data_IF_309095571517
#
_entry.id   IF_309095571517
#
_cell.length_a   1.000
_cell.length_b   1.000
_cell.length_c   1.000
_cell.angle_alpha   90.00
_cell.angle_beta   90.00
_cell.angle_gamma   90.00
#
_symmetry.space_group_name_H-M   'P 1'
#
loop_
_entity.id
_entity.type
_entity.pdbx_description
1 polymer ?
#
# COMPACT_ATOMS: atom_id res chain seq x y z
N UNK A 1 -19.24 5.40 4.82
CA UNK A 1 -18.52 4.23 5.74
C UNK A 1 -16.83 4.91 5.41
N UNK A 2 -16.78 5.82 6.36
CA UNK A 2 -15.64 6.19 6.17
C UNK A 2 -13.94 5.19 6.71
N UNK A 3 -13.44 4.90 5.78
CA UNK A 3 -12.66 3.96 6.37
C UNK A 3 -11.27 5.30 6.66
N UNK A 4 -11.20 5.24 7.93
CA UNK A 4 -10.30 6.28 8.30
C UNK A 4 -8.92 5.56 7.73
N UNK A 5 -7.93 5.81 6.81
CA UNK A 5 -6.79 5.20 6.41
C UNK A 5 -5.69 5.78 7.83
N UNK A 6 -6.00 4.89 8.49
CA UNK A 6 -5.09 4.83 9.84
C UNK A 6 -3.56 4.47 9.64
N UNK A 7 -2.99 5.71 9.35
CA UNK A 7 -1.15 5.55 8.85
C UNK A 7 -0.92 4.68 9.82
N UNK A 8 -0.92 3.20 9.45
CA UNK A 8 -0.16 2.17 10.25
C UNK A 8 0.58 2.62 10.82
N UNK A 9 2.03 2.91 9.70
CA UNK A 9 3.11 3.13 10.57
C UNK A 9 3.35 4.20 11.36
N UNK A 10 2.65 5.10 10.85
CA UNK A 10 2.74 6.31 12.12
C UNK A 10 1.83 6.25 13.56
N UNK A 11 0.89 4.96 13.43
CA UNK A 11 0.03 4.61 14.35
C UNK A 11 1.01 3.90 15.48
N UNK A 12 1.78 2.59 14.71
CA UNK A 12 2.47 1.66 15.46
C UNK A 12 3.82 2.60 16.19
N UNK A 13 3.90 3.63 15.48
CA UNK A 13 5.41 4.51 15.80
C UNK A 13 4.94 5.26 17.55
N UNK A 14 3.68 5.47 17.05
CA UNK A 14 3.20 6.45 18.39
C UNK A 14 3.20 5.12 19.18
N UNK A 15 2.35 4.43 19.47
CA UNK A 15 2.39 2.81 20.27
C UNK A 15 3.62 3.04 20.90
N UNK A 16 5.03 2.74 20.01
CA UNK A 16 6.15 2.19 20.57
C UNK A 16 7.01 3.17 21.22
N UNK A 17 6.91 4.40 20.78
CA UNK A 17 7.38 5.75 21.69
C UNK A 17 6.39 5.76 22.55
N UNK A 18 5.41 5.65 22.56
CA UNK A 18 4.54 5.96 24.01
C UNK A 18 5.24 4.46 24.86
N UNK A 19 5.02 3.91 24.76
CA UNK A 19 5.01 2.51 25.06
C UNK A 19 6.99 2.09 26.20
N UNK A 20 7.80 2.84 24.87
CA UNK A 20 8.75 2.64 25.29
C UNK A 20 9.65 3.70 26.19
N UNK A 21 9.06 4.75 25.56
CA UNK A 21 9.78 6.19 26.16
C UNK A 21 8.60 6.25 27.03
N UNK A 22 7.80 6.27 27.40
CA UNK A 22 6.59 7.06 28.68
C UNK A 22 6.52 5.79 29.42
N UNK A 23 6.32 4.70 28.99
CA UNK A 23 5.46 3.55 29.97
C UNK A 23 7.03 2.87 31.04
N UNK A 24 8.13 2.19 30.05
CA UNK A 24 8.95 1.54 30.38
C UNK A 24 9.86 1.92 31.72
N UNK A 25 10.00 3.34 31.15
CA UNK A 25 10.88 3.89 32.68
C UNK A 25 10.22 3.80 33.86
N UNK A 26 8.76 3.85 33.88
CA UNK A 26 7.85 3.92 34.51
C UNK A 26 7.21 2.67 35.40
N UNK A 27 7.89 1.59 35.01
CA UNK A 27 7.49 0.37 34.98
C UNK A 27 9.06 -0.24 36.35
N UNK A 28 8.76 -0.83 37.53
CA UNK A 28 9.61 -1.07 38.52
C UNK A 28 10.17 -2.49 37.61
N UNK A 29 11.90 -2.74 38.08
CA UNK A 29 12.50 -4.04 37.75
C UNK A 29 11.17 -5.65 37.88
N UNK A 30 10.85 -5.89 36.82
CA UNK A 30 10.29 -7.00 37.33
C UNK A 30 9.92 -7.59 35.55
N UNK A 31 8.84 -9.17 35.82
CA UNK A 31 7.96 -9.37 35.20
C UNK A 31 7.65 -8.52 33.96
N UNK A 32 6.64 -7.58 34.22
CA UNK A 32 6.18 -6.71 33.60
C UNK A 32 6.78 -5.51 32.75
N UNK A 33 8.54 -5.46 33.39
CA UNK A 33 9.08 -5.03 32.51
C UNK A 33 9.59 -5.24 31.40
N UNK A 34 10.03 -6.89 31.72
CA UNK A 34 10.00 -8.00 30.24
C UNK A 34 9.46 -7.93 29.74
N UNK A 35 7.79 -8.61 30.19
CA UNK A 35 6.87 -8.62 29.03
C UNK A 35 7.01 -7.50 28.29
N UNK A 36 7.08 -6.36 28.58
CA UNK A 36 6.50 -4.99 27.76
C UNK A 36 7.77 -4.60 26.55
N UNK A 37 8.78 -5.16 26.69
CA UNK A 37 10.29 -5.30 26.45
C UNK A 37 9.56 -6.29 24.99
N UNK A 38 9.49 -7.52 25.09
CA UNK A 38 8.74 -8.67 24.56
C UNK A 38 7.67 -7.71 23.01
N UNK A 39 6.48 -7.10 24.29
CA UNK A 39 5.63 -6.64 23.21
C UNK A 39 5.95 -5.43 22.23
N UNK A 40 7.38 -4.55 22.57
CA UNK A 40 7.63 -3.57 21.78
C UNK A 40 8.46 -4.42 20.43
N UNK A 41 9.29 -5.27 20.86
CA UNK A 41 10.19 -6.17 19.72
C UNK A 41 9.08 -7.29 18.51
N UNK A 42 7.75 -7.30 19.26
CA UNK A 42 6.79 -7.88 18.31
C UNK A 42 5.98 -6.90 17.51
N UNK A 43 5.78 -5.53 18.24
CA UNK A 43 5.25 -4.76 17.00
C UNK A 43 6.89 -4.12 15.93
N UNK A 44 8.01 -4.13 16.67
CA UNK A 44 8.65 -3.62 15.36
C UNK A 44 9.13 -4.68 14.61
N UNK A 45 8.93 -5.99 14.88
CA UNK A 45 8.92 -7.38 14.20
C UNK A 45 8.15 -6.89 12.66
N UNK A 46 6.39 -6.57 13.71
CA UNK A 46 4.97 -6.46 12.94
C UNK A 46 5.24 -5.34 12.03
N UNK A 47 6.15 -4.33 12.47
CA UNK A 47 5.90 -3.30 11.53
C UNK A 47 7.00 -3.39 10.59
N UNK A 48 8.59 -4.10 10.56
CA UNK A 48 9.11 -4.50 9.44
C UNK A 48 8.25 -5.37 8.31
N UNK A 49 7.47 -6.40 9.11
CA UNK A 49 6.70 -7.40 7.68
C UNK A 49 5.48 -6.32 7.12
N UNK A 50 5.25 -5.53 7.91
CA UNK A 50 4.00 -4.38 7.11
C UNK A 50 4.51 -3.57 6.24
N UNK A 51 5.79 -3.10 6.75
CA UNK A 51 6.67 -2.46 5.56
C UNK A 51 6.20 -2.51 4.38
N UNK A 52 6.09 -1.65 3.44
CA UNK A 52 5.62 -1.97 1.90
C UNK A 52 6.92 -1.54 1.47
N UNK A 53 7.84 -2.65 0.68
CA UNK A 53 8.44 -2.46 -0.17
C UNK A 53 8.25 -1.35 -1.30
N UNK A 54 9.40 0.18 -0.68
CA UNK A 54 8.95 1.71 -1.07
C UNK A 54 9.15 1.22 -2.53
N UNK A 55 10.52 0.91 -3.06
CA UNK A 55 10.89 0.34 -4.48
C UNK A 55 9.42 -0.05 -5.38
N UNK A 56 8.73 -1.21 -4.70
CA UNK A 56 7.59 -1.74 -5.14
C UNK A 56 6.37 -1.06 -5.37
N UNK A 57 6.21 -0.11 -4.35
CA UNK A 57 5.04 1.10 -4.22
C UNK A 57 4.88 1.86 -5.21
N UNK A 58 6.59 2.39 -5.55
CA UNK A 58 7.04 3.70 -6.24
C UNK A 58 6.80 3.16 -7.79
N UNK A 59 7.05 1.71 -8.27
CA UNK A 59 6.88 0.99 -9.52
C UNK A 59 5.01 0.86 -9.92
N UNK A 60 4.40 0.40 -8.58
CA UNK A 60 3.16 0.73 -8.72
C UNK A 60 2.36 1.61 -8.89
N UNK A 61 3.01 2.90 -8.25
CA UNK A 61 2.44 4.13 -8.40
C UNK A 61 2.37 4.81 -10.14
N UNK A 62 4.07 4.78 -10.55
CA UNK A 62 4.71 5.00 -11.72
C UNK A 62 3.83 4.82 -12.56
N UNK A 63 3.57 3.42 -12.78
CA UNK A 63 2.59 2.22 -13.72
C UNK A 63 0.51 2.63 -14.09
N UNK A 64 0.53 2.79 -12.73
CA UNK A 64 -0.70 3.86 -12.71
C UNK A 64 -1.12 4.88 -13.40
N UNK A 65 0.43 5.72 -13.31
CA UNK A 65 -0.10 7.32 -13.18
C UNK A 65 -0.04 7.19 -15.10
N UNK A 66 1.22 6.45 -15.20
CA UNK A 66 1.33 5.61 -16.93
C UNK A 66 -0.34 5.41 -17.83
N UNK A 67 -0.91 4.87 -16.99
CA UNK A 67 -2.19 3.88 -17.76
C UNK A 67 -3.15 5.37 -17.32
N UNK A 68 -3.31 6.21 -16.52
CA UNK A 68 -4.28 6.97 -16.26
C UNK A 68 -4.10 8.23 -17.18
N UNK A 69 -2.70 8.37 -17.59
CA UNK A 69 -2.40 9.33 -19.04
C UNK A 69 -2.22 8.80 -20.53
N UNK A 70 -2.38 7.72 -20.50
CA UNK A 70 -2.98 6.85 -21.47
C UNK A 70 -4.46 6.45 -21.60
N UNK A 71 -5.16 6.70 -20.64
CA UNK A 71 -6.66 6.60 -20.62
C UNK A 71 -7.07 8.32 -20.74
N UNK A 72 -5.92 9.44 -20.44
CA UNK A 72 -6.64 10.34 -20.85
C UNK A 72 -6.64 11.53 -19.62
N UNK A 73 -6.51 10.72 -18.80
CA UNK A 73 -6.57 11.47 -17.23
C UNK A 73 -5.49 12.70 -17.35
N UNK A 74 -6.21 13.73 -16.40
CA UNK A 74 -4.80 14.52 -16.05
C UNK A 74 -3.75 14.11 -15.33
N UNK A 75 -2.61 14.70 -15.43
CA UNK A 75 -1.90 13.84 -14.49
C UNK A 75 -2.01 14.61 -12.92
N UNK A 76 -1.44 13.30 -11.88
CA UNK A 76 -1.75 13.67 -9.83
C UNK A 76 -1.63 15.07 -10.14
N UNK A 77 -1.87 16.33 -9.62
CA UNK A 77 -1.69 17.63 -9.19
C UNK A 77 -1.02 17.02 -7.35
N UNK A 78 -0.74 15.96 -6.83
CA UNK A 78 -0.24 15.52 -5.78
C UNK A 78 0.29 14.20 -6.14
N UNK A 79 1.64 14.12 -6.34
CA UNK A 79 2.11 12.52 -6.98
C UNK A 79 3.33 12.64 -4.99
N UNK A 80 2.50 11.14 -4.82
CA UNK A 80 3.11 10.72 -3.57
C UNK A 80 3.23 9.03 -4.10
N UNK A 81 4.44 8.70 -3.42
CA UNK A 81 4.44 7.46 -3.43
C UNK A 81 4.28 7.06 -2.12
N UNK A 82 2.32 6.56 -1.80
CA UNK A 82 2.16 6.14 -0.85
C UNK A 82 0.72 5.26 -1.58
N UNK A 83 -0.01 4.08 -0.25
CA UNK A 83 -1.04 3.46 -0.50
C UNK A 83 -2.24 4.09 -0.84
N UNK A 84 -2.84 5.16 -0.54
CA UNK A 84 -3.58 6.29 -0.56
C UNK A 84 -3.64 6.94 -1.48
N UNK A 85 -2.57 7.60 -2.38
CA UNK A 85 -2.67 8.09 -3.58
C UNK A 85 -2.14 7.14 -4.71
N UNK A 86 -1.99 5.93 -4.42
CA UNK A 86 -2.20 4.80 -5.42
C UNK A 86 -3.12 4.46 -6.01
N UNK A 87 -4.03 4.14 -4.25
CA UNK A 87 -6.09 3.82 -4.41
C UNK A 87 -6.92 4.82 -5.00
N UNK A 88 -6.25 6.33 -4.82
CA UNK A 88 -7.28 7.16 -5.54
C UNK A 88 -7.01 7.45 -6.91
N UNK A 89 -6.20 7.16 -7.36
CA UNK A 89 -5.44 7.01 -8.80
C UNK A 89 -6.03 5.90 -9.64
N UNK A 90 -6.34 4.65 -8.87
CA UNK A 90 -7.01 3.52 -9.77
C UNK A 90 -8.07 3.65 -9.46
N UNK A 91 -8.69 4.87 -8.43
CA UNK A 91 -10.37 4.26 -8.49
C UNK A 91 -10.68 5.20 -9.89
N UNK A 92 -9.59 6.68 -10.35
CA UNK A 92 -10.21 7.75 -11.20
C UNK A 92 -9.78 7.02 -12.25
N UNK A 93 -9.06 5.98 -12.85
CA UNK A 93 -9.12 4.87 -13.25
C UNK A 93 -9.95 3.97 -14.21
N UNK A 94 -10.36 3.44 -13.01
CA UNK A 94 -11.45 2.60 -12.55
C UNK A 94 -13.35 3.19 -13.33
N UNK A 95 -13.54 4.85 -12.87
CA UNK A 95 -14.17 5.32 -13.04
C UNK A 95 -14.45 5.56 -14.78
N UNK A 96 -13.09 5.85 -14.97
CA UNK A 96 -12.75 6.30 -16.59
C UNK A 96 -13.06 5.25 -17.54
N UNK A 97 -13.01 4.07 -16.86
CA UNK A 97 -13.23 2.64 -17.68
C UNK A 97 -14.13 2.51 -17.36
N UNK A 98 -15.15 2.80 -16.67
CA UNK A 98 -16.61 2.58 -16.18
C UNK A 98 -17.60 3.52 -16.77
N UNK A 99 -17.14 4.76 -17.62
CA UNK A 99 -17.75 5.20 -18.47
C UNK A 99 -17.78 5.16 -19.38
N UNK A 100 -16.31 4.76 -20.26
CA UNK A 100 -16.20 4.13 -21.20
C UNK A 100 -16.81 2.76 -22.08
N UNK A 101 -16.87 2.24 -21.03
CA UNK A 101 -17.56 0.53 -21.07
C UNK A 101 -19.49 0.96 -21.31
N UNK A 102 -19.76 1.94 -20.34
CA UNK A 102 -21.42 2.32 -20.43
C UNK A 102 -21.55 2.91 -21.93
N UNK A 103 -21.18 3.73 -22.37
CA UNK A 103 -21.15 4.62 -23.44
C UNK A 103 -21.10 4.07 -24.98
N UNK A 104 -20.07 3.10 -25.05
CA UNK A 104 -20.48 1.68 -25.95
C UNK A 104 -19.19 1.14 -26.30
N UNK A 105 -19.08 0.50 -27.58
CA UNK A 105 -17.64 -0.43 -26.98
C UNK A 105 -16.42 0.90 -26.99
N UNK A 106 -15.49 -0.10 -26.40
CA UNK A 106 -14.47 0.78 -26.40
C UNK A 106 -13.20 1.10 -27.35
N UNK A 107 -12.49 2.23 -27.43
CA UNK A 107 -11.30 2.46 -28.30
C UNK A 107 -10.51 1.12 -28.31
N UNK A 108 -9.98 0.50 -29.65
CA UNK A 108 -9.18 -0.73 -29.56
C UNK A 108 -7.91 -0.28 -28.83
N UNK A 109 -7.19 1.06 -28.86
CA UNK A 109 -6.49 1.42 -27.66
C UNK A 109 -6.79 1.98 -26.53
N UNK A 110 -7.91 1.83 -25.71
CA UNK A 110 -7.84 1.79 -24.54
C UNK A 110 -7.70 -0.05 -24.17
N UNK A 111 -8.42 -0.67 -24.75
CA UNK A 111 -8.61 -2.26 -24.73
C UNK A 111 -7.25 -2.60 -24.76
N UNK A 112 -6.29 -2.18 -25.43
CA UNK A 112 -4.82 -3.00 -25.36
C UNK A 112 -4.19 -2.49 -23.96
N UNK A 113 -4.45 -0.90 -24.05
CA UNK A 113 -3.60 -0.35 -22.91
C UNK A 113 -4.00 -1.08 -20.95
N UNK A 114 -5.19 -1.54 -20.99
CA UNK A 114 -5.97 -2.05 -20.36
C UNK A 114 -5.36 -3.55 -19.86
N UNK A 115 -5.52 -4.04 -20.87
CA UNK A 115 -4.50 -5.33 -21.04
C UNK A 115 -3.12 -5.76 -20.70
N UNK A 116 -2.54 -4.79 -21.13
CA UNK A 116 -1.20 -4.30 -20.66
C UNK A 116 -1.00 -4.27 -19.49
N UNK A 117 -1.57 -3.60 -18.61
CA UNK A 117 -1.36 -3.38 -17.44
C UNK A 117 -1.55 -4.56 -16.62
N UNK A 118 -2.72 -4.84 -17.26
CA UNK A 118 -3.43 -5.97 -16.48
C UNK A 118 -2.53 -7.46 -16.35
N UNK A 119 -1.96 -7.40 -17.51
CA UNK A 119 -0.77 -8.76 -17.78
C UNK A 119 0.31 -8.62 -16.90
N UNK A 120 1.26 -7.02 -16.48
CA UNK A 120 2.05 -6.94 -15.98
C UNK A 120 1.55 -7.03 -14.41
N UNK A 121 0.90 -6.00 -13.98
CA UNK A 121 0.24 -6.60 -12.11
C UNK A 121 -0.43 -7.89 -12.20
N UNK A 122 -0.90 -9.23 -13.05
CA UNK A 122 -0.79 -10.11 -13.06
C UNK A 122 0.45 -10.42 -12.04
N UNK A 123 1.25 -10.79 -13.80
CA UNK A 123 2.77 -11.01 -13.58
C UNK A 123 3.54 -10.69 -12.15
N UNK A 124 3.17 -9.54 -11.58
CA UNK A 124 3.97 -9.23 -10.59
C UNK A 124 3.22 -9.78 -8.98
N UNK A 125 1.63 -9.75 -9.05
CA UNK A 125 1.32 -10.37 -7.95
C UNK A 125 1.33 -11.63 -7.61
N UNK A 126 2.07 -12.58 -8.90
CA UNK A 126 2.37 -14.25 -9.01
C UNK A 126 3.44 -13.97 -8.83
N UNK A 127 4.53 -12.85 -9.11
CA UNK A 127 5.84 -13.28 -8.90
C UNK A 127 6.44 -12.96 -7.20
N UNK A 128 5.62 -12.16 -6.52
CA UNK A 128 5.89 -12.03 -5.05
C UNK A 128 5.05 -13.02 -4.23
N UNK A 129 4.10 -13.41 -4.80
CA UNK A 129 2.66 -14.29 -4.01
C UNK A 129 3.17 -15.85 -3.77
N UNK A 130 4.04 -16.08 -4.79
CA UNK A 130 3.70 -17.65 -4.95
C UNK A 130 5.26 -18.45 -4.19
N UNK A 131 6.28 -17.25 -3.40
CA UNK A 131 7.29 -18.05 -3.09
C UNK A 131 8.26 -17.56 -1.87
N UNK A 132 7.24 -16.76 -0.78
CA UNK A 132 8.25 -15.71 0.23
C UNK A 132 7.02 -16.13 2.05
N UNK A 133 6.39 -17.03 1.42
CA UNK A 133 5.56 -17.47 2.83
C UNK A 133 5.04 -18.82 3.14
N UNK A 134 5.71 -19.85 2.22
CA UNK A 134 5.14 -20.80 2.60
C UNK A 134 6.26 -21.78 3.81
N UNK A 135 6.20 -22.00 4.64
CA UNK A 135 7.11 -23.18 5.32
C UNK A 135 8.06 -24.29 4.95
N UNK A 136 9.45 -24.18 5.00
CA UNK A 136 9.63 -25.70 4.55
C UNK A 136 9.28 -26.90 5.49
#
# INVERSE_FOLDING_TARGET
MTVYSTDLPRLLSTITDTLGRRVAPALPDGPARVELAAVLEQLDNLAERLAWDETQLGQACERTEELAVRLGLAPDPEPAVDVDTLRRRRRDISETLGAAYRDGPPDRSLVDAVLEFSEQDVQEQISTTLRAGLPG
#
